data_IF_215243459589
#
_entry.id   IF_215243459589
#
_cell.length_a   1.000
_cell.length_b   1.000
_cell.length_c   1.000
_cell.angle_alpha   90.00
_cell.angle_beta   90.00
_cell.angle_gamma   90.00
#
_symmetry.space_group_name_H-M   'P 1'
#
loop_
_entity.id
_entity.type
_entity.pdbx_description
1 polymer ?
#
# COMPACT_ATOMS: atom_id res chain seq x y z
N UNK A 1 -16.86 -23.69 -7.48
CA UNK A 1 -15.67 -22.81 -7.23
C UNK A 1 -14.53 -23.73 -6.89
N UNK A 2 -13.05 -23.99 -6.93
CA UNK A 2 -11.85 -24.66 -7.11
C UNK A 2 -11.10 -23.75 -6.42
N UNK A 3 -10.58 -24.20 -4.94
CA UNK A 3 -9.22 -22.98 -4.50
C UNK A 3 -8.08 -24.21 -4.55
N UNK A 4 -7.30 -24.13 -4.98
CA UNK A 4 -6.14 -24.55 -4.66
C UNK A 4 -4.91 -23.85 -4.63
N UNK A 5 -3.62 -23.95 -3.76
CA UNK A 5 -2.15 -23.47 -4.00
C UNK A 5 -1.72 -23.66 -5.16
N UNK A 6 -2.33 -24.34 -6.32
CA UNK A 6 -1.25 -24.36 -7.45
C UNK A 6 -0.70 -23.22 -8.36
N UNK A 7 0.04 -23.13 -8.30
CA UNK A 7 0.27 -21.56 -9.12
C UNK A 7 0.72 -21.85 -10.46
N UNK A 8 0.88 -20.79 -11.46
CA UNK A 8 0.54 -21.27 -13.09
C UNK A 8 2.08 -20.52 -13.17
N UNK A 9 2.50 -20.04 -12.21
CA UNK A 9 4.20 -19.93 -12.22
C UNK A 9 5.04 -20.38 -10.97
N UNK A 10 6.23 -20.49 -11.41
CA UNK A 10 7.80 -21.09 -10.31
C UNK A 10 7.76 -19.66 -9.48
N UNK A 11 7.61 -19.90 -8.11
CA UNK A 11 7.85 -19.05 -7.06
C UNK A 11 8.72 -19.54 -6.55
N UNK A 12 10.16 -18.74 -6.14
CA UNK A 12 11.51 -19.13 -5.60
C UNK A 12 10.93 -19.51 -4.54
N UNK A 13 11.76 -20.38 -3.47
CA UNK A 13 11.31 -20.55 -1.99
C UNK A 13 11.39 -19.80 -1.04
N UNK A 14 11.85 -18.28 -1.50
CA UNK A 14 11.61 -17.23 0.42
C UNK A 14 10.11 -16.35 0.19
N UNK A 15 9.21 -16.74 -0.69
CA UNK A 15 8.57 -15.39 -0.09
C UNK A 15 7.33 -15.57 0.82
N UNK A 16 7.52 -14.91 1.67
CA UNK A 16 6.69 -15.13 2.58
C UNK A 16 5.54 -15.08 1.99
N UNK A 17 4.03 -15.84 2.92
CA UNK A 17 2.88 -16.10 2.64
C UNK A 17 2.32 -16.82 1.27
N UNK A 18 3.40 -16.91 0.54
CA UNK A 18 3.60 -18.12 -0.76
C UNK A 18 4.42 -19.18 -0.67
N UNK A 19 5.38 -19.68 0.07
CA UNK A 19 5.99 -20.66 0.24
C UNK A 19 6.28 -21.10 2.09
N UNK A 20 6.54 -22.63 2.46
CA UNK A 20 6.10 -23.11 3.03
C UNK A 20 7.99 -23.23 3.77
N UNK A 21 8.99 -22.35 3.00
CA UNK A 21 10.21 -22.82 3.41
C UNK A 21 10.28 -21.33 4.08
N UNK A 22 9.74 -20.53 4.42
CA UNK A 22 10.22 -19.54 5.23
C UNK A 22 9.14 -19.44 6.43
N UNK A 23 7.96 -19.41 6.49
CA UNK A 23 6.86 -19.88 7.57
C UNK A 23 5.63 -20.75 7.11
N UNK A 24 4.81 -21.52 7.86
CA UNK A 24 3.57 -21.88 7.12
C UNK A 24 2.71 -21.78 5.99
N UNK A 25 2.97 -23.02 5.25
CA UNK A 25 1.71 -21.81 3.67
C UNK A 25 0.43 -22.10 3.74
N UNK A 26 -0.09 -21.11 3.90
CA UNK A 26 -1.52 -20.94 4.23
C UNK A 26 -2.58 -21.72 2.60
N UNK A 27 -3.40 -21.83 3.33
CA UNK A 27 -4.30 -22.75 2.30
C UNK A 27 -5.57 -21.97 2.46
N UNK A 28 -6.45 -21.64 1.10
CA UNK A 28 -7.87 -21.27 1.15
C UNK A 28 -7.46 -19.51 1.09
N UNK A 29 -8.81 -19.34 1.50
CA UNK A 29 -9.05 -17.61 1.40
C UNK A 29 -8.93 -17.18 2.82
N UNK A 30 -8.43 -16.56 3.34
CA UNK A 30 -8.22 -15.48 4.02
C UNK A 30 -8.87 -14.12 4.35
N UNK A 31 -9.64 -13.65 3.05
CA UNK A 31 -10.24 -12.53 2.98
C UNK A 31 -12.02 -12.64 3.51
N UNK A 32 -12.41 -11.69 2.72
CA UNK A 32 -13.72 -11.83 3.12
C UNK A 32 -13.99 -12.62 1.59
N UNK A 33 -15.18 -13.20 1.51
CA UNK A 33 -15.73 -14.20 0.34
C UNK A 33 -17.38 -13.47 0.53
N UNK A 34 -17.83 -12.72 -0.46
CA UNK A 34 -19.21 -12.43 -0.42
C UNK A 34 -20.19 -12.40 -2.03
N UNK A 35 -21.00 -12.80 -2.13
CA UNK A 35 -21.83 -13.04 -3.08
C UNK A 35 -22.55 -11.72 -3.24
N UNK A 36 -22.54 -10.88 -3.85
CA UNK A 36 -23.25 -9.66 -3.95
C UNK A 36 -23.89 -9.37 -5.32
N UNK A 37 -25.69 -9.10 -5.55
CA UNK A 37 -26.60 -8.72 -6.23
C UNK A 37 -25.81 -7.09 -6.37
N UNK A 38 -25.68 -6.90 -7.77
CA UNK A 38 -25.58 -5.45 -8.25
C UNK A 38 -26.55 -4.99 -9.14
N UNK A 39 -26.32 -3.97 -9.54
CA UNK A 39 -26.97 -3.46 -10.90
C UNK A 39 -26.22 -3.27 -11.91
N UNK A 40 -26.98 -3.60 -13.15
CA UNK A 40 -25.86 -3.39 -14.56
C UNK A 40 -25.01 -2.18 -14.72
N UNK A 41 -25.41 -0.96 -13.86
CA UNK A 41 -24.85 0.34 -13.71
C UNK A 41 -24.38 0.26 -12.47
N UNK A 42 -22.95 0.22 -12.21
CA UNK A 42 -22.29 0.26 -10.76
C UNK A 42 -20.81 0.58 -10.69
N UNK A 43 -20.17 1.25 -9.58
CA UNK A 43 -19.30 1.35 -9.23
C UNK A 43 -18.06 0.55 -8.90
N UNK A 44 -16.97 0.27 -10.08
CA UNK A 44 -16.39 -0.58 -9.94
C UNK A 44 -15.21 0.04 -9.08
N UNK A 45 -14.74 0.87 -9.51
CA UNK A 45 -13.60 1.49 -8.65
C UNK A 45 -14.02 3.26 -7.93
N UNK A 46 -13.09 3.34 -6.57
CA UNK A 46 -13.05 4.46 -6.54
C UNK A 46 -11.84 4.63 -5.25
N UNK A 47 -11.13 5.86 -6.30
CA UNK A 47 -9.80 6.47 -5.32
C UNK A 47 -9.80 7.83 -5.59
N UNK A 48 -8.94 7.90 -4.08
CA UNK A 48 -9.19 9.54 -3.75
C UNK A 48 -7.78 10.11 -3.52
N UNK A 49 -7.63 10.74 -4.32
CA UNK A 49 -5.83 11.68 -4.46
C UNK A 49 -6.12 13.06 -3.39
N UNK A 50 -5.77 12.99 -2.33
CA UNK A 50 -5.13 13.91 -1.55
C UNK A 50 -4.27 15.31 -2.36
N UNK A 51 -4.66 16.35 -1.80
CA UNK A 51 -3.65 17.45 -2.29
C UNK A 51 -4.29 18.47 -0.83
N UNK A 52 -2.84 18.95 -0.43
CA UNK A 52 -2.64 19.09 1.15
C UNK A 52 -2.45 20.96 0.98
N UNK A 53 -1.84 21.27 -0.38
CA UNK A 53 -1.78 22.57 -0.91
C UNK A 53 -2.83 23.52 -0.70
N UNK A 54 -4.66 23.02 -1.33
CA UNK A 54 -5.31 23.83 -1.49
C UNK A 54 -6.74 22.91 -0.57
N UNK A 55 -6.01 22.18 0.19
CA UNK A 55 -7.21 20.99 1.01
C UNK A 55 -8.31 20.63 0.07
N UNK A 56 -8.31 20.03 -1.05
CA UNK A 56 -8.85 19.36 -1.82
C UNK A 56 -8.80 17.75 -2.02
N UNK A 57 -9.44 16.84 -2.92
CA UNK A 57 -9.29 15.65 -2.94
C UNK A 57 -9.51 15.85 -4.86
N UNK A 58 -8.92 15.09 -5.26
CA UNK A 58 -9.08 14.67 -7.07
C UNK A 58 -9.64 13.24 -6.32
N UNK A 59 -11.13 13.03 -6.93
CA UNK A 59 -11.36 11.64 -6.86
C UNK A 59 -11.85 11.24 -8.74
N UNK A 60 -11.45 9.72 -8.67
CA UNK A 60 -11.08 8.99 -9.62
C UNK A 60 -12.03 7.75 -9.32
N UNK A 61 -12.95 7.58 -10.30
CA UNK A 61 -14.02 6.81 -10.21
C UNK A 61 -14.66 5.69 -11.73
N UNK A 62 -14.56 5.10 -11.46
CA UNK A 62 -14.66 4.34 -12.74
C UNK A 62 -16.26 3.37 -12.75
N UNK A 63 -16.97 3.55 -13.39
CA UNK A 63 -18.61 2.82 -13.50
C UNK A 63 -18.38 2.20 -14.52
N UNK A 64 -18.87 0.71 -14.18
CA UNK A 64 -18.89 -0.22 -15.14
C UNK A 64 -20.63 0.01 -15.85
N UNK A 65 -20.36 -0.41 -17.02
CA UNK A 65 -22.15 -0.01 -17.96
C UNK A 65 -22.52 -1.32 -18.16
N UNK A 66 -22.72 -2.09 -18.33
CA UNK A 66 -23.53 -3.68 -19.00
C UNK A 66 -24.72 -3.67 -19.43
N UNK A 67 -25.32 -2.31 -19.52
CA UNK A 67 -26.58 -2.16 -19.77
C UNK A 67 -26.56 -1.84 -21.90
N UNK A 68 -25.27 -1.81 -22.22
CA UNK A 68 -24.68 -1.31 -23.91
C UNK A 68 -25.56 -0.32 -24.42
N UNK A 69 -26.14 0.30 -23.37
CA UNK A 69 -26.50 2.12 -23.60
C UNK A 69 -26.30 2.95 -23.06
N UNK A 70 -26.58 4.50 -23.62
CA UNK A 70 -26.59 5.65 -22.52
C UNK A 70 -26.75 5.46 -21.20
N UNK A 71 -25.84 5.35 -20.61
CA UNK A 71 -26.45 5.46 -18.89
C UNK A 71 -26.04 7.58 -18.72
N UNK A 72 -27.15 7.71 -18.16
CA UNK A 72 -27.14 8.99 -17.47
C UNK A 72 -27.60 9.04 -15.92
N UNK A 73 -26.70 10.00 -15.08
CA UNK A 73 -26.91 9.33 -14.08
C UNK A 73 -26.52 10.68 -12.67
N UNK A 74 -26.35 10.81 -11.65
CA UNK A 74 -25.77 11.62 -10.69
C UNK A 74 -24.95 11.08 -10.01
N UNK A 75 -23.49 11.26 -9.47
CA UNK A 75 -23.14 10.66 -8.47
C UNK A 75 -22.72 11.71 -7.34
N UNK A 76 -23.64 11.26 -5.95
CA UNK A 76 -23.50 12.29 -4.70
C UNK A 76 -22.41 11.37 -3.88
N UNK A 77 -21.39 12.31 -3.91
CA UNK A 77 -20.94 12.15 -2.51
C UNK A 77 -20.81 12.66 -1.41
N UNK A 78 -20.78 12.33 -0.24
CA UNK A 78 -20.69 12.70 1.33
C UNK A 78 -19.24 12.34 1.84
N UNK A 79 -18.25 13.13 2.74
CA UNK A 79 -17.61 12.80 3.35
C UNK A 79 -17.79 13.13 4.82
N UNK A 80 -17.42 12.38 5.36
CA UNK A 80 -17.67 12.64 6.80
C UNK A 80 -16.16 11.82 7.53
N UNK A 81 -16.05 13.08 8.58
CA UNK A 81 -15.08 12.64 9.60
C UNK A 81 -15.32 13.24 10.77
N UNK A 82 -14.29 12.87 11.94
CA UNK A 82 -14.73 13.58 13.61
C UNK A 82 -14.86 14.97 13.24
N UNK A 83 -15.91 15.07 13.50
CA UNK A 83 -16.32 17.20 13.36
C UNK A 83 -16.36 17.75 12.04
N UNK A 84 -16.36 16.78 10.87
CA UNK A 84 -16.36 17.12 9.37
C UNK A 84 -17.27 16.38 8.98
N UNK A 85 -18.38 17.29 7.87
CA UNK A 85 -19.02 16.58 6.84
C UNK A 85 -19.24 17.46 5.63
N UNK A 86 -19.16 16.94 4.41
CA UNK A 86 -19.25 17.50 3.16
C UNK A 86 -19.82 17.37 2.11
N UNK A 87 -20.84 17.46 1.15
CA UNK A 87 -21.57 17.18 -0.01
C UNK A 87 -21.70 17.53 -0.97
N UNK A 88 -21.14 16.63 -2.17
CA UNK A 88 -21.63 17.18 -3.33
C UNK A 88 -21.63 16.39 -4.53
N UNK A 89 -22.35 16.61 -5.68
CA UNK A 89 -23.42 16.18 -6.48
C UNK A 89 -22.62 16.39 -7.84
N UNK A 90 -22.03 15.26 -9.09
CA UNK A 90 -21.85 15.79 -10.31
C UNK A 90 -22.53 14.38 -11.13
N UNK A 91 -23.02 15.26 -12.43
CA UNK A 91 -23.45 14.43 -13.31
C UNK A 91 -22.45 13.29 -14.48
N UNK A 92 -23.42 12.13 -14.44
CA UNK A 92 -22.26 10.56 -14.44
C UNK A 92 -22.94 10.52 -15.94
N UNK A 93 -22.36 10.42 -17.27
CA UNK A 93 -22.95 10.27 -18.27
C UNK A 93 -22.07 9.68 -19.40
N UNK A 94 -22.30 8.54 -19.82
CA UNK A 94 -21.78 7.62 -21.29
C UNK A 94 -22.41 6.65 -21.49
N UNK A 95 -21.55 6.35 -22.46
CA UNK A 95 -21.91 4.74 -23.51
C UNK A 95 -21.08 3.89 -23.59
N UNK A 96 -20.33 3.90 -23.14
CA UNK A 96 -19.03 3.22 -22.76
C UNK A 96 -19.55 2.09 -22.09
N UNK A 97 -18.68 0.71 -22.13
CA UNK A 97 -18.87 -0.18 -21.41
C UNK A 97 -18.03 -0.11 -19.49
N UNK A 98 -17.15 1.10 -19.79
CA UNK A 98 -16.33 1.35 -18.84
C UNK A 98 -16.23 3.37 -18.48
N UNK A 99 -17.34 3.84 -18.10
CA UNK A 99 -17.11 5.16 -17.95
C UNK A 99 -16.32 5.84 -16.66
N UNK A 100 -15.46 6.79 -17.09
CA UNK A 100 -14.45 7.00 -16.03
C UNK A 100 -14.93 8.47 -16.27
N UNK A 101 -14.42 8.71 -14.69
CA UNK A 101 -14.95 10.01 -13.93
C UNK A 101 -13.98 10.65 -13.03
N UNK A 102 -13.51 11.70 -13.23
CA UNK A 102 -12.53 12.52 -12.72
C UNK A 102 -12.93 13.82 -12.34
N UNK A 103 -12.76 14.04 -11.23
CA UNK A 103 -13.66 15.43 -10.57
C UNK A 103 -12.52 16.07 -9.21
N UNK A 104 -12.24 17.39 -9.38
CA UNK A 104 -11.91 18.22 -8.10
C UNK A 104 -12.73 18.41 -7.43
N UNK A 105 -12.64 17.85 -5.65
CA UNK A 105 -13.66 18.15 -4.52
C UNK A 105 -12.51 19.13 -3.55
N UNK A 106 -13.02 20.81 -3.43
CA UNK A 106 -12.44 21.33 -2.72
C UNK A 106 -13.17 21.23 -1.00
N UNK A 107 -12.57 20.57 0.05
CA UNK A 107 -12.86 20.17 1.02
C UNK A 107 -12.69 21.49 1.97
N UNK A 108 -12.40 22.64 2.22
CA UNK A 108 -12.11 24.18 2.81
C UNK A 108 -11.05 23.66 3.88
N UNK A 109 -11.21 24.90 4.42
CA UNK A 109 -10.32 24.85 5.54
C UNK A 109 -10.02 23.99 6.75
N UNK A 110 -11.20 23.50 7.29
CA UNK A 110 -11.23 22.93 8.30
C UNK A 110 -11.16 21.55 8.06
N UNK A 111 -10.52 20.73 7.16
CA UNK A 111 -10.27 19.52 6.52
C UNK A 111 -8.97 19.29 7.50
N UNK A 112 -9.02 17.97 8.20
CA UNK A 112 -7.22 18.47 9.07
C UNK A 112 -6.63 17.23 8.41
N UNK A 113 -5.24 17.28 8.41
CA UNK A 113 -4.29 16.55 7.99
C UNK A 113 -4.12 14.85 8.88
N UNK A 114 -3.65 14.07 8.19
CA UNK A 114 -3.24 12.99 8.51
C UNK A 114 -1.38 12.24 8.92
N UNK A 115 -1.33 12.15 10.28
CA UNK A 115 -0.05 11.47 10.75
C UNK A 115 0.38 10.71 11.74
N UNK A 116 1.05 10.46 11.60
CA UNK A 116 1.30 9.75 12.82
C UNK A 116 0.83 10.18 14.62
N UNK A 117 0.90 11.44 14.57
CA UNK A 117 0.46 12.05 16.19
C UNK A 117 -1.12 12.79 15.67
N UNK A 118 -2.01 12.55 14.56
CA UNK A 118 -3.19 13.37 14.25
C UNK A 118 -3.76 12.27 13.08
N UNK A 119 -4.24 10.85 13.57
CA UNK A 119 -4.32 10.23 12.51
C UNK A 119 -5.81 10.27 12.00
N UNK A 120 -6.07 11.51 11.26
CA UNK A 120 -7.39 11.53 11.11
C UNK A 120 -7.66 11.22 9.36
N UNK A 121 -8.87 10.43 9.94
CA UNK A 121 -9.53 9.56 9.03
C UNK A 121 -11.12 10.15 7.99
N UNK A 122 -11.22 10.04 7.37
CA UNK A 122 -12.59 10.19 6.37
C UNK A 122 -13.03 9.33 6.03
N UNK A 123 -14.48 8.90 6.34
CA UNK A 123 -14.86 8.23 4.65
C UNK A 123 -15.63 8.69 3.71
N UNK A 124 -15.45 8.58 2.34
CA UNK A 124 -16.12 8.94 1.29
C UNK A 124 -17.06 8.36 1.23
N UNK A 125 -18.40 8.65 0.69
CA UNK A 125 -19.36 7.70 0.20
C UNK A 125 -19.71 8.11 -0.86
N UNK A 126 -20.06 7.21 -2.26
CA UNK A 126 -20.84 7.98 -3.87
C UNK A 126 -21.78 7.01 -3.53
N UNK A 127 -23.10 7.62 -4.07
CA UNK A 127 -24.60 7.18 -4.48
C UNK A 127 -24.40 7.31 -5.52
N UNK A 128 -24.49 6.66 -6.84
CA UNK A 128 -24.50 6.76 -7.94
C UNK A 128 -25.86 6.23 -8.05
N UNK A 129 -26.67 7.19 -8.78
CA UNK A 129 -28.09 6.57 -9.18
C UNK A 129 -27.79 7.61 -10.79
N UNK A 130 -28.45 6.67 -11.74
CA UNK A 130 -28.75 6.34 -13.19
C UNK A 130 -29.78 5.91 -13.87
N UNK A 131 -29.76 6.18 -15.22
CA UNK A 131 -30.83 5.67 -15.53
C UNK A 131 -30.22 4.94 -17.15
N UNK A 132 -30.96 4.19 -18.35
CA UNK A 132 -30.99 3.84 -19.22
C UNK A 132 -31.92 4.56 -20.58
N UNK A 133 -32.13 5.47 -19.96
CA UNK A 133 -34.09 5.94 -20.33
C UNK A 133 -35.68 4.91 -20.56
N UNK A 134 -34.94 3.78 -19.55
CA UNK A 134 -35.94 2.66 -19.48
C UNK A 134 -36.14 1.95 -18.29
N UNK A 135 -34.91 1.75 -17.32
CA UNK A 135 -34.72 1.41 -15.95
C UNK A 135 -34.06 2.49 -15.31
N UNK A 136 -33.80 2.34 -14.24
CA UNK A 136 -33.36 2.90 -13.20
C UNK A 136 -32.26 2.59 -12.37
N UNK A 137 -31.13 2.81 -11.81
CA UNK A 137 -29.84 1.83 -11.40
C UNK A 137 -29.89 2.91 -10.49
N UNK A 138 -29.14 2.48 -8.98
CA UNK A 138 -28.78 2.89 -7.99
C UNK A 138 -27.17 1.52 -7.39
N UNK A 139 -26.05 2.15 -7.12
CA UNK A 139 -24.57 1.65 -6.32
C UNK A 139 -24.78 2.77 -5.51
N UNK A 140 -23.96 2.12 -4.37
CA UNK A 140 -22.96 2.69 -3.22
C UNK A 140 -22.08 2.40 -3.50
N UNK A 141 -21.04 3.25 -3.50
CA UNK A 141 -19.30 2.61 -2.58
C UNK A 141 -18.84 3.67 -1.89
N UNK A 142 -18.14 2.81 -0.83
CA UNK A 142 -17.67 4.13 -0.06
C UNK A 142 -15.71 3.57 0.13
N UNK A 143 -15.05 4.34 1.03
CA UNK A 143 -13.26 4.47 0.78
C UNK A 143 -13.24 5.43 1.75
N UNK A 144 -12.61 4.83 3.10
CA UNK A 144 -11.97 5.81 3.57
C UNK A 144 -10.39 6.12 2.71
N UNK A 145 -9.99 7.49 3.63
CA UNK A 145 -8.73 7.71 3.34
C UNK A 145 -8.74 9.03 4.01
N UNK A 146 -7.41 9.81 4.28
CA UNK A 146 -6.34 10.89 4.98
C UNK A 146 -5.87 11.83 4.38
N UNK A 147 -6.14 12.90 4.71
CA UNK A 147 -5.49 14.03 3.89
C UNK A 147 -4.07 14.24 3.92
N UNK A 148 -3.17 13.74 3.17
CA UNK A 148 -2.20 13.56 3.50
C UNK A 148 -0.92 13.37 2.25
N UNK A 149 0.19 13.92 2.39
CA UNK A 149 0.73 13.82 0.74
C UNK A 149 2.23 13.34 1.61
N UNK A 150 3.05 12.27 0.45
CA UNK A 150 4.32 11.76 0.42
C UNK A 150 4.96 12.42 -0.55
N UNK A 151 6.14 13.10 -0.08
CA UNK A 151 7.55 13.24 -1.44
C UNK A 151 8.67 12.74 -0.92
N UNK A 152 9.27 12.78 -1.73
CA UNK A 152 10.66 12.09 -1.94
C UNK A 152 11.60 13.77 -1.66
N UNK A 153 11.93 13.21 -0.26
CA UNK A 153 13.48 14.50 -0.24
C UNK A 153 14.34 14.25 -0.65
N UNK A 154 15.58 14.88 -0.17
CA UNK A 154 17.27 14.88 0.11
C UNK A 154 17.59 12.90 0.40
N UNK A 155 17.02 13.44 1.97
CA UNK A 155 17.93 12.91 2.84
C UNK A 155 17.14 12.34 4.22
N UNK A 156 15.50 12.42 3.30
CA UNK A 156 14.45 11.91 4.14
C UNK A 156 12.70 12.14 3.60
N UNK A 157 12.10 10.88 4.26
CA UNK A 157 11.06 10.67 3.43
C UNK A 157 10.12 12.20 3.61
N UNK A 158 9.41 12.68 3.16
CA UNK A 158 8.69 14.37 3.67
C UNK A 158 7.39 13.95 3.59
N UNK A 159 6.68 13.63 4.44
CA UNK A 159 5.45 14.10 5.19
C UNK A 159 4.41 15.42 5.34
N UNK A 160 3.40 15.52 4.30
CA UNK A 160 3.17 16.90 5.29
C UNK A 160 3.60 17.90 4.76
N UNK A 161 5.09 17.96 4.13
CA UNK A 161 5.92 19.14 4.18
C UNK A 161 6.95 18.60 5.32
N UNK A 162 6.83 17.99 6.48
CA UNK A 162 7.58 18.00 7.32
C UNK A 162 8.43 16.61 7.28
N UNK A 163 9.82 16.29 7.06
CA UNK A 163 10.87 15.07 7.25
C UNK A 163 10.05 14.12 8.55
N UNK A 164 10.18 13.12 7.86
CA UNK A 164 9.77 12.17 9.24
C UNK A 164 11.26 10.96 9.08
N UNK A 165 11.20 10.81 10.54
CA UNK A 165 11.79 9.46 10.94
C UNK A 165 11.50 8.52 11.24
N UNK A 166 11.72 7.36 10.39
CA UNK A 166 10.90 5.82 10.11
C UNK A 166 11.58 4.85 11.33
N UNK A 167 10.87 4.83 12.55
CA UNK A 167 11.02 4.16 13.61
C UNK A 167 10.36 2.60 13.87
N UNK A 168 10.96 1.33 13.08
CA UNK A 168 10.33 0.61 12.24
C UNK A 168 10.61 -0.78 12.59
N UNK A 169 10.40 -1.82 12.62
CA UNK A 169 9.95 -3.33 12.78
C UNK A 169 9.70 -3.90 11.31
N UNK A 170 10.14 -5.30 11.03
CA UNK A 170 9.88 -6.00 10.46
C UNK A 170 8.60 -6.79 10.13
N UNK A 171 7.56 -6.93 9.67
CA UNK A 171 6.65 -8.12 9.83
C UNK A 171 7.01 -9.38 8.74
N UNK A 172 7.40 -10.52 8.67
CA UNK A 172 7.78 -11.74 7.85
C UNK A 172 6.49 -13.09 7.80
N UNK A 173 5.13 -12.28 8.25
CA UNK A 173 4.00 -13.30 7.74
C UNK A 173 3.99 -14.78 8.83
N UNK A 174 4.62 -14.08 9.95
CA UNK A 174 4.34 -15.24 11.05
C UNK A 174 3.84 -15.20 12.09
N UNK A 175 2.70 -15.63 12.37
CA UNK A 175 1.84 -15.65 13.39
C UNK A 175 1.39 -17.36 13.82
N UNK A 176 2.03 -17.56 14.85
CA UNK A 176 2.26 -18.61 15.44
C UNK A 176 0.89 -18.83 16.07
N UNK A 177 -0.12 -18.31 16.80
CA UNK A 177 -1.13 -18.80 17.33
C UNK A 177 -2.36 -19.03 16.57
N UNK A 178 -1.87 -18.41 15.14
CA UNK A 178 -3.43 -18.94 14.00
C UNK A 178 -2.84 -20.09 13.26
N UNK A 179 -1.56 -19.71 12.97
CA UNK A 179 -1.02 -20.08 11.58
C UNK A 179 -1.30 -19.58 10.38
N UNK A 180 -1.51 -18.14 10.12
CA UNK A 180 -1.71 -17.53 8.95
C UNK A 180 -2.33 -15.64 9.39
N UNK A 181 -2.10 -15.11 8.94
CA UNK A 181 -2.62 -13.70 9.43
C UNK A 181 -3.71 -12.85 9.64
N UNK A 182 -3.71 -12.66 11.08
CA UNK A 182 -5.12 -12.17 11.38
C UNK A 182 -6.17 -11.21 10.39
N UNK A 183 -7.51 -11.38 10.00
CA UNK A 183 -8.15 -10.86 9.45
C UNK A 183 -9.02 -9.96 10.10
N UNK A 184 -9.34 -9.62 11.27
CA UNK A 184 -9.89 -9.34 12.65
C UNK A 184 -8.67 -7.59 12.69
N UNK A 185 -10.06 -6.71 12.83
CA UNK A 185 -9.25 -5.63 13.18
C UNK A 185 -8.50 -5.35 14.87
N UNK A 186 -9.16 -6.44 15.88
CA UNK A 186 -8.74 -6.13 16.86
C UNK A 186 -7.29 -7.07 17.23
N UNK A 187 -6.87 -7.81 16.33
CA UNK A 187 -5.57 -8.32 16.07
C UNK A 187 -4.31 -7.25 15.96
N UNK A 188 -4.87 -6.76 15.05
CA UNK A 188 -4.06 -5.82 14.32
C UNK A 188 -4.13 -4.43 14.77
N UNK A 189 -5.41 -4.19 15.56
CA UNK A 189 -5.34 -2.57 16.73
C UNK A 189 -4.34 -3.22 18.08
N UNK A 190 -4.05 -4.48 18.49
CA UNK A 190 -3.62 -4.93 19.44
C UNK A 190 -1.87 -4.66 18.86
N UNK A 191 -1.34 -4.94 17.55
CA UNK A 191 -0.34 -5.02 16.81
C UNK A 191 0.11 -3.32 17.50
N UNK A 192 -0.65 -2.78 16.59
CA UNK A 192 -0.62 -1.32 16.33
C UNK A 192 -0.48 -0.49 17.60
N UNK A 193 -1.07 -0.59 18.71
CA UNK A 193 -0.89 -0.25 20.10
C UNK A 193 0.70 -0.88 20.81
N UNK A 194 0.37 -1.87 20.43
CA UNK A 194 2.21 -2.46 21.19
C UNK A 194 3.35 -1.40 20.45
N UNK A 195 2.86 -1.42 18.94
CA UNK A 195 4.13 -0.29 18.38
C UNK A 195 4.22 0.76 18.92
N UNK A 196 3.35 1.20 18.95
CA UNK A 196 2.97 2.81 19.82
C UNK A 196 3.72 2.52 21.15
N UNK A 197 3.58 1.47 22.07
CA UNK A 197 4.34 1.83 22.83
C UNK A 197 5.53 1.58 23.23
N UNK A 198 6.19 1.07 22.16
CA UNK A 198 7.58 0.44 22.06
C UNK A 198 7.94 1.83 21.06
N UNK A 199 7.39 3.14 20.87
CA UNK A 199 7.74 3.86 20.03
C UNK A 199 7.94 4.09 18.58
N UNK A 200 7.63 2.95 18.39
CA UNK A 200 7.73 2.75 16.30
C UNK A 200 6.45 3.51 15.98
N UNK A 201 6.68 3.67 14.55
CA UNK A 201 5.80 3.96 13.86
C UNK A 201 5.58 4.07 12.87
N UNK A 202 6.55 2.80 12.35
CA UNK A 202 6.83 2.22 11.02
C UNK A 202 6.56 0.60 10.79
N UNK A 203 5.97 -0.18 10.09
CA UNK A 203 6.00 -1.29 9.89
C UNK A 203 6.24 -1.83 8.45
N UNK A 204 7.33 -2.42 7.90
CA UNK A 204 7.75 -3.03 6.92
C UNK A 204 7.55 -4.61 6.57
N UNK A 205 6.33 -5.15 5.62
CA UNK A 205 5.65 -6.04 5.48
C UNK A 205 6.60 -6.71 4.45
N UNK A 206 7.64 -7.80 4.66
CA UNK A 206 8.54 -8.10 4.42
C UNK A 206 8.26 -9.13 3.07
N UNK A 207 8.27 -8.96 1.46
CA UNK A 207 7.95 -9.94 0.82
C UNK A 207 6.50 -10.15 0.49
N UNK A 208 5.39 -9.49 1.09
CA UNK A 208 3.93 -9.67 1.14
C UNK A 208 3.29 -8.69 1.77
N UNK A 209 1.87 -8.63 1.43
CA UNK A 209 0.78 -7.60 1.41
C UNK A 209 0.03 -7.43 2.52
N UNK A 210 -0.32 -6.91 3.61
CA UNK A 210 -1.29 -7.57 4.62
C UNK A 210 -2.71 -7.37 4.16
N UNK A 211 -3.59 -7.82 5.10
CA UNK A 211 -5.49 -8.41 4.61
C UNK A 211 -5.25 -6.47 5.47
N UNK A 212 -6.81 -6.15 4.63
CA UNK A 212 -7.33 -4.60 5.06
C UNK A 212 -7.23 -4.58 6.42
N UNK A 213 -7.55 -5.27 7.30
CA UNK A 213 -7.89 -5.18 8.62
C UNK A 213 -6.30 -4.35 8.90
N UNK A 214 -4.98 -4.57 8.67
CA UNK A 214 -3.93 -3.90 8.99
C UNK A 214 -4.21 -2.71 8.65
N UNK A 215 -4.44 -2.40 6.89
CA UNK A 215 -4.51 -0.77 6.80
C UNK A 215 -5.28 0.24 7.55
N UNK A 216 -6.23 0.01 7.90
CA UNK A 216 -7.65 0.48 8.70
C UNK A 216 -6.72 0.37 9.88
N UNK A 217 -6.11 -0.32 10.69
CA UNK A 217 -5.69 -0.24 12.20
C UNK A 217 -4.75 0.30 12.17
N UNK A 218 -3.76 0.33 11.16
CA UNK A 218 -2.47 1.52 11.18
C UNK A 218 -3.00 2.73 10.75
N UNK A 219 -4.15 3.44 10.17
CA UNK A 219 -4.97 4.21 9.86
C UNK A 219 -5.52 4.97 10.83
N UNK A 220 -5.92 4.17 11.48
CA UNK A 220 -6.76 4.84 12.95
C UNK A 220 -5.66 5.17 13.72
N UNK A 221 -4.21 4.55 13.76
CA UNK A 221 -3.73 4.92 15.22
C UNK A 221 -1.94 5.59 14.17
N UNK A 222 -2.13 5.79 13.34
CA UNK A 222 -0.86 6.41 12.51
C UNK A 222 -0.09 5.94 12.47
N UNK A 223 0.22 4.66 12.15
CA UNK A 223 1.48 3.70 11.76
C UNK A 223 1.84 3.82 10.26
N UNK A 224 2.62 4.22 10.08
CA UNK A 224 3.80 4.24 8.16
C UNK A 224 3.85 2.46 7.98
N UNK A 225 3.12 2.08 6.46
CA UNK A 225 3.55 0.85 6.01
C UNK A 225 4.41 1.14 4.90
N UNK A 226 5.65 -0.21 4.61
CA UNK A 226 5.96 -0.27 3.34
C UNK A 226 5.23 -1.33 3.01
N UNK A 227 4.81 -1.39 1.99
CA UNK A 227 3.82 -3.17 1.48
C UNK A 227 5.38 -3.27 0.42
N UNK A 228 5.55 -4.61 0.87
CA UNK A 228 6.40 -5.67 -0.62
C UNK A 228 5.22 -6.76 -1.39
N UNK A 229 5.58 -6.45 -2.60
CA UNK A 229 4.93 -7.46 -3.16
C UNK A 229 5.69 -8.73 -3.07
N UNK A 230 5.18 -10.14 -3.33
CA UNK A 230 5.75 -11.37 -3.10
C UNK A 230 6.57 -11.62 -3.94
N UNK A 231 7.69 -10.78 -4.37
CA UNK A 231 9.03 -11.32 -4.86
C UNK A 231 10.23 -11.06 -3.67
N UNK A 232 11.29 -11.96 -3.90
CA UNK A 232 12.44 -12.55 -3.37
C UNK A 232 13.73 -12.91 -3.80
N UNK A 233 14.75 -12.41 -3.92
CA UNK A 233 16.00 -13.11 -4.73
C UNK A 233 15.29 -12.97 -6.00
N UNK A 234 15.31 -14.58 -6.58
CA UNK A 234 15.42 -14.99 -8.09
C UNK A 234 14.86 -14.59 -8.74
N UNK A 235 13.52 -13.94 -7.81
CA UNK A 235 12.07 -13.74 -8.80
C UNK A 235 12.17 -12.79 -10.17
N UNK A 236 13.26 -12.27 -9.89
CA UNK A 236 13.33 -11.38 -11.09
C UNK A 236 14.12 -11.84 -12.01
N UNK A 237 14.60 -13.66 -12.55
CA UNK A 237 15.38 -14.07 -13.47
C UNK A 237 13.84 -14.48 -14.18
N UNK A 238 14.06 -14.28 -15.56
CA UNK A 238 13.24 -14.24 -16.75
C UNK A 238 12.27 -15.30 -16.63
N UNK A 239 10.64 -14.97 -17.01
CA UNK A 239 9.79 -15.72 -16.94
C UNK A 239 8.59 -14.89 -16.59
N UNK A 240 8.02 -15.05 -18.04
CA UNK A 240 6.84 -14.18 -18.42
C UNK A 240 5.63 -14.66 -17.70
N UNK A 241 5.26 -15.30 -17.52
CA UNK A 241 3.71 -15.96 -16.69
C UNK A 241 3.99 -15.27 -15.22
N UNK A 242 5.56 -15.41 -14.50
CA UNK A 242 5.93 -14.80 -13.65
C UNK A 242 5.75 -13.40 -13.53
N UNK A 243 6.27 -12.63 -14.52
CA UNK A 243 6.46 -11.35 -15.08
C UNK A 243 4.86 -10.85 -15.15
N UNK A 244 4.16 -11.69 -15.86
CA UNK A 244 2.44 -10.85 -15.87
C UNK A 244 1.70 -11.05 -14.63
N UNK A 245 2.35 -12.03 -13.90
CA UNK A 245 1.48 -12.02 -12.17
C UNK A 245 2.42 -10.98 -11.67
N UNK A 246 3.43 -10.51 -11.43
CA UNK A 246 3.87 -9.20 -10.79
C UNK A 246 3.65 -7.99 -11.27
N UNK A 247 2.57 -8.08 -12.11
CA UNK A 247 2.69 -6.65 -12.81
C UNK A 247 1.26 -6.57 -12.57
N UNK A 248 0.48 -7.56 -12.17
CA UNK A 248 -0.93 -7.87 -11.99
C UNK A 248 -1.56 -7.63 -10.67
N UNK A 249 -0.34 -8.03 -9.81
CA UNK A 249 -0.07 -8.06 -8.07
C UNK A 249 -0.03 -6.37 -7.93
N UNK A 250 1.06 -6.08 -8.41
CA UNK A 250 1.31 -4.19 -8.33
C UNK A 250 0.00 -3.62 -8.44
N UNK A 251 -0.76 -4.00 -9.57
CA UNK A 251 -1.86 -2.98 -9.92
C UNK A 251 -2.80 -3.36 -8.87
N UNK A 252 -3.22 -4.37 -8.62
CA UNK A 252 -4.08 -4.98 -7.58
C UNK A 252 -4.23 -4.52 -5.85
N UNK A 253 -2.26 -4.86 -5.51
CA UNK A 253 -2.53 -4.09 -4.45
C UNK A 253 -2.68 -2.29 -4.20
N UNK A 254 -2.02 -1.29 -5.69
CA UNK A 254 -2.42 -0.17 -5.64
C UNK A 254 -3.72 0.04 -5.91
N UNK A 255 -5.15 -0.66 -6.25
CA UNK A 255 -6.01 -0.88 -6.47
C UNK A 255 -6.70 -0.82 -4.87
N UNK A 256 -6.45 -1.77 -4.50
CA UNK A 256 -7.22 -2.23 -3.30
C UNK A 256 -6.69 -1.21 -2.18
N UNK A 257 -5.34 -1.01 -1.96
CA UNK A 257 -4.83 -0.13 -0.58
C UNK A 257 -4.43 0.95 -1.02
N UNK A 258 -4.49 1.75 -2.01
CA UNK A 258 -3.94 2.96 -2.34
C UNK A 258 -4.85 4.64 -2.07
N UNK A 259 -5.99 4.36 -1.45
CA UNK A 259 -6.68 5.08 -0.11
C UNK A 259 -6.01 5.14 0.72
N UNK A 260 -5.59 4.32 1.45
CA UNK A 260 -4.99 4.22 2.91
C UNK A 260 -4.56 5.50 3.20
N UNK A 261 -4.30 6.10 3.67
CA UNK A 261 -2.75 6.99 4.18
C UNK A 261 -2.17 6.67 4.63
N UNK A 262 -1.95 5.33 5.67
CA UNK A 262 -0.92 4.57 6.39
C UNK A 262 0.18 3.75 5.15
N UNK A 263 -0.47 3.75 3.82
CA UNK A 263 0.48 3.50 2.87
C UNK A 263 1.09 3.88 2.19
N UNK A 264 2.39 4.28 3.08
CA UNK A 264 3.64 5.45 2.37
C UNK A 264 4.92 4.90 1.44
N UNK A 265 5.47 3.77 1.64
CA UNK A 265 6.05 3.20 1.28
C UNK A 265 5.75 1.97 0.32
N UNK A 266 6.07 1.73 -1.11
CA UNK A 266 5.83 0.87 -1.72
C UNK A 266 7.24 -0.11 -2.45
N UNK A 267 8.13 -1.39 -2.40
CA UNK A 267 8.63 -1.65 -3.27
C UNK A 267 8.30 -3.10 -3.33
N UNK A 268 8.73 -3.52 -4.83
CA UNK A 268 9.03 -4.84 -5.46
C UNK A 268 9.30 -6.05 -4.94
N UNK A 269 10.12 -5.61 -3.82
CA UNK A 269 10.43 -6.82 -3.00
C UNK A 269 11.81 -6.90 -2.21
N UNK A 270 11.58 -8.16 -1.88
CA UNK A 270 13.48 -8.14 -0.32
C UNK A 270 14.18 -8.57 -1.34
N UNK A 271 15.57 -8.13 -1.24
CA UNK A 271 16.83 -8.54 -1.80
C UNK A 271 16.75 -9.04 -3.50
N UNK A 272 16.59 -8.36 -4.20
CA UNK A 272 15.84 -9.02 -5.64
C UNK A 272 17.07 -9.29 -5.98
N UNK A 273 17.52 -10.22 -7.37
CA UNK A 273 18.53 -10.42 -7.61
C UNK A 273 17.48 -10.78 -9.31
N UNK A 274 18.79 -10.58 -10.66
CA UNK A 274 18.19 -10.97 -11.54
C UNK A 274 17.82 -9.85 -12.48
N UNK A 275 16.43 -10.03 -13.49
CA UNK A 275 16.88 -8.60 -14.54
C UNK A 275 16.18 -7.26 -13.88
N UNK A 276 16.71 -6.82 -13.92
CA UNK A 276 16.97 -5.25 -12.86
C UNK A 276 16.08 -4.60 -13.74
N UNK A 277 15.94 -4.38 -15.64
CA UNK A 277 15.10 -4.01 -16.71
C UNK A 277 13.61 -4.07 -15.77
N UNK A 278 13.37 -5.23 -15.76
CA UNK A 278 12.06 -5.55 -15.45
C UNK A 278 11.47 -5.03 -13.77
N UNK A 279 12.56 -5.13 -13.14
CA UNK A 279 12.53 -3.98 -11.86
C UNK A 279 12.14 -2.63 -12.07
N UNK A 280 13.27 -1.87 -13.11
CA UNK A 280 12.75 -0.47 -13.05
C UNK A 280 11.35 -0.63 -13.95
N UNK A 281 11.26 -1.41 -14.84
CA UNK A 281 9.83 -1.06 -15.43
C UNK A 281 8.44 -1.09 -14.39
N UNK A 282 8.41 -1.87 -13.78
CA UNK A 282 7.65 -2.35 -12.25
C UNK A 282 7.69 -1.23 -11.77
N UNK A 283 8.84 -0.41 -11.17
CA UNK A 283 8.85 0.92 -10.20
C UNK A 283 8.69 2.08 -11.05
N UNK A 284 9.04 1.98 -12.62
CA UNK A 284 8.15 3.42 -13.19
C UNK A 284 6.82 3.50 -13.49
N UNK A 285 6.37 2.13 -13.56
CA UNK A 285 4.86 2.01 -13.59
C UNK A 285 4.35 2.13 -12.28
N UNK A 286 4.23 1.72 -11.54
CA UNK A 286 4.18 1.87 -9.91
C UNK A 286 3.70 3.41 -9.94
N UNK A 287 5.25 4.48 -10.15
CA UNK A 287 4.91 5.72 -9.60
C UNK A 287 3.85 6.46 -10.94
N UNK A 288 4.29 6.18 -12.03
CA UNK A 288 3.16 6.24 -12.96
C UNK A 288 1.44 5.92 -12.71
N UNK A 289 1.11 5.40 -11.79
CA UNK A 289 -0.07 4.82 -11.80
C UNK A 289 -0.31 5.25 -10.67
N UNK A 290 0.22 5.15 -9.21
CA UNK A 290 -0.23 5.74 -8.24
C UNK A 290 0.83 6.71 -7.79
N UNK A 291 0.64 8.18 -7.80
CA UNK A 291 1.76 9.41 -6.66
C UNK A 291 1.34 9.47 -5.53
N UNK A 292 0.37 8.64 -4.38
CA UNK A 292 0.22 8.57 -3.37
C UNK A 292 1.29 8.35 -2.46
N UNK A 293 2.23 7.05 -3.09
CA UNK A 293 3.29 6.34 -2.25
C UNK A 293 4.79 6.88 -3.10
N UNK A 294 5.73 6.29 -2.33
CA UNK A 294 7.19 6.15 -2.99
C UNK A 294 7.26 4.84 -3.20
N UNK A 295 8.15 4.83 -3.62
CA UNK A 295 8.81 3.29 -4.83
C UNK A 295 10.16 3.77 -4.86
N UNK A 296 10.04 1.81 -5.02
CA UNK A 296 11.78 1.27 -4.51
C UNK A 296 11.37 0.05 -5.43
N UNK A 297 12.80 -0.17 -5.90
CA UNK A 297 12.70 -1.55 -6.53
C UNK A 297 12.86 -3.10 -5.72
N UNK A 298 13.80 -2.73 -5.10
CA UNK A 298 14.28 -3.68 -3.81
C UNK A 298 14.85 -3.29 -3.09
N UNK A 299 14.83 -3.83 -1.68
CA UNK A 299 15.14 -3.64 -0.64
C UNK A 299 16.63 -4.56 -0.20
N UNK A 300 17.79 -3.81 0.06
CA UNK A 300 18.84 -3.84 0.06
C UNK A 300 20.49 -4.61 -1.51
N UNK A 301 19.62 -4.23 -2.33
CA UNK A 301 20.16 -4.76 -3.46
C UNK A 301 20.44 -3.58 -4.54
N UNK A 302 20.72 -3.69 -5.85
CA UNK A 302 21.30 -3.18 -6.53
C UNK A 302 20.05 -1.62 -6.99
N UNK A 303 20.24 -0.26 -6.77
CA UNK A 303 19.16 0.62 -7.02
C UNK A 303 18.62 0.62 -8.62
N UNK A 304 17.03 0.98 -9.11
CA UNK A 304 16.89 1.39 -10.24
C UNK A 304 16.73 2.64 -10.36
N UNK A 305 16.48 3.23 -11.52
CA UNK A 305 16.51 4.56 -11.56
C UNK A 305 15.25 5.26 -11.38
N UNK A 306 14.12 4.58 -11.39
CA UNK A 306 12.89 4.93 -11.05
C UNK A 306 12.65 4.99 -9.13
N UNK A 307 13.99 4.86 -8.54
CA UNK A 307 13.80 4.55 -6.87
C UNK A 307 13.56 5.99 -6.61
N UNK A 308 12.58 6.09 -5.49
CA UNK A 308 12.41 7.00 -5.03
C UNK A 308 12.79 7.33 -3.28
N UNK A 309 12.99 6.08 -2.86
CA UNK A 309 13.66 5.80 -1.71
C UNK A 309 14.46 4.71 -1.93
N UNK A 310 15.66 4.56 -0.93
CA UNK A 310 16.71 3.18 -1.12
C UNK A 310 16.51 2.18 0.41
N UNK A 311 16.52 1.46 0.38
CA UNK A 311 16.72 0.72 1.74
C UNK A 311 17.83 -0.42 1.50
N UNK A 312 18.55 0.49 2.39
CA UNK A 312 19.96 -0.15 2.55
C UNK A 312 20.21 -0.99 3.87
N UNK A 313 20.94 -2.41 3.07
CA UNK A 313 21.45 -3.28 3.93
C UNK A 313 22.79 -3.25 4.63
N UNK A 314 23.83 -2.62 3.58
CA UNK A 314 24.91 -2.16 3.79
C UNK A 314 25.41 -1.24 4.01
N UNK A 315 26.73 -0.51 4.51
CA UNK A 315 27.29 0.26 4.10
C UNK A 315 28.83 -0.27 2.82
N UNK A 316 29.00 0.62 2.23
CA UNK A 316 30.23 -0.18 1.22
C UNK A 316 31.55 -0.65 1.45
N UNK A 317 31.33 -0.74 2.99
CA UNK A 317 32.35 -1.76 3.38
C UNK A 317 31.97 -3.08 4.09
N UNK A 318 30.41 -3.54 3.93
CA UNK A 318 29.62 -5.24 4.26
C UNK A 318 28.75 -4.84 5.54
N UNK A 319 28.19 -5.34 6.22
CA UNK A 319 27.05 -5.36 6.57
C UNK A 319 27.77 -4.68 7.65
N UNK A 320 26.67 -4.04 8.46
CA UNK A 320 26.55 -3.29 9.81
C UNK A 320 27.24 -4.23 11.02
N UNK A 321 28.22 -4.27 10.94
CA UNK A 321 28.79 -5.12 12.18
C UNK A 321 27.90 -5.07 13.61
N UNK A 322 26.71 -5.25 14.01
CA UNK A 322 26.36 -5.03 15.37
C UNK A 322 26.89 -6.34 16.17
N UNK A 323 27.87 -6.39 15.34
CA UNK A 323 28.29 -8.02 16.29
C UNK A 323 29.36 -7.79 17.32
N UNK A 324 30.21 -6.96 17.46
CA UNK A 324 31.25 -6.73 18.40
C UNK A 324 31.06 -6.51 19.84
N UNK A 325 29.37 -6.64 20.25
CA UNK A 325 29.26 -6.07 21.60
C UNK A 325 29.14 -4.46 22.46
N UNK A 326 29.68 -3.42 21.29
CA UNK A 326 28.76 -2.32 21.20
C UNK A 326 28.30 -1.93 20.63
N UNK A 327 26.87 -0.62 20.88
CA UNK A 327 26.07 -0.22 20.39
C UNK A 327 26.76 0.67 19.27
N UNK A 328 26.46 0.06 18.34
CA UNK A 328 26.97 0.88 16.74
C UNK A 328 25.92 1.94 16.83
N UNK A 329 26.03 2.75 17.26
CA UNK A 329 24.98 4.20 17.12
C UNK A 329 25.48 5.02 16.06
N UNK A 330 26.98 4.58 15.53
CA UNK A 330 27.72 5.60 14.19
C UNK A 330 27.10 5.00 13.02
N UNK A 331 25.86 5.28 12.21
CA UNK A 331 25.64 5.49 11.08
C UNK A 331 27.15 5.62 10.20
N UNK A 332 27.62 5.37 9.90
CA UNK A 332 28.68 5.74 8.49
C UNK A 332 28.11 6.61 7.52
N UNK A 333 27.43 7.71 8.14
CA UNK A 333 26.68 8.70 7.01
C UNK A 333 27.59 8.93 5.83
N UNK A 334 28.64 8.91 5.78
CA UNK A 334 30.14 9.50 4.80
C UNK A 334 29.63 8.58 3.45
N UNK A 335 29.31 7.58 3.89
CA UNK A 335 29.21 6.49 2.68
C UNK A 335 28.38 6.05 2.20
N UNK A 336 26.62 6.71 2.35
CA UNK A 336 25.82 6.45 1.25
C UNK A 336 25.53 7.67 1.21
N UNK A 337 26.58 8.67 1.14
CA UNK A 337 26.16 10.81 0.45
C UNK A 337 26.20 10.38 -1.24
N UNK A 338 26.66 9.85 -1.61
CA UNK A 338 26.31 9.95 -3.41
C UNK A 338 25.02 9.12 -3.41
N UNK A 339 23.84 9.16 -2.55
CA UNK A 339 22.76 8.73 -2.74
C UNK A 339 21.98 9.87 -2.72
N UNK A 340 20.68 10.07 -3.80
CA UNK A 340 20.29 11.38 -4.23
C UNK A 340 18.68 10.82 -3.83
N UNK A 341 18.62 9.89 -2.95
CA UNK A 341 17.32 9.73 -2.26
C UNK A 341 16.93 9.36 -0.78
N UNK A 342 16.27 9.56 0.05
CA UNK A 342 16.17 8.96 1.39
C UNK A 342 16.36 7.50 1.60
N UNK A 343 17.66 7.14 2.70
CA UNK A 343 18.11 6.07 2.77
C UNK A 343 17.76 5.57 4.07
N UNK A 344 16.50 4.59 4.21
CA UNK A 344 16.21 3.95 5.19
C UNK A 344 17.30 2.80 5.19
N UNK A 345 17.26 1.98 6.62
CA UNK A 345 17.95 0.90 7.11
C UNK A 345 17.32 -0.41 7.39
N UNK A 346 17.72 -1.10 5.95
CA UNK A 346 17.56 -2.78 6.18
C UNK A 346 17.61 -3.58 7.64
N UNK A 347 16.78 -4.21 7.96
CA UNK A 347 17.18 -4.81 9.10
C UNK A 347 18.18 -5.17 10.17
N UNK A 348 18.47 -3.62 10.43
CA UNK A 348 19.57 -3.56 11.90
C UNK A 348 19.06 -4.74 12.86
N UNK A 349 19.46 -4.93 13.46
CA UNK A 349 19.60 -5.91 14.65
C UNK A 349 19.08 -7.86 14.73
N UNK A 350 19.65 -7.76 13.45
CA UNK A 350 19.32 -9.87 13.32
C UNK A 350 19.66 -10.73 13.89
N UNK A 351 19.55 -10.23 14.82
CA UNK A 351 20.65 -11.35 15.52
C UNK A 351 19.17 -12.13 16.95
N UNK A 352 19.25 -13.19 17.42
CA UNK A 352 19.21 -14.07 17.77
C UNK A 352 19.59 -13.93 19.21
N UNK A 353 18.61 -13.23 19.74
CA UNK A 353 19.26 -13.13 21.69
C UNK A 353 18.70 -13.71 22.01
N UNK A 354 19.69 -15.45 22.31
CA UNK A 354 18.98 -16.50 23.31
C UNK A 354 19.41 -15.75 24.41
N UNK A 355 18.02 -15.46 25.12
CA UNK A 355 18.14 -15.22 27.04
C UNK A 355 18.74 -16.54 27.58
N UNK A 356 20.04 -16.87 28.45
CA UNK A 356 19.59 -17.88 29.06
C UNK A 356 18.61 -17.92 29.88
N UNK A 357 17.84 -18.50 30.52
CA UNK A 357 17.04 -18.51 31.31
C UNK A 357 17.55 -19.33 32.97
#
# INVERSE_FOLDING_TARGET
>A
MCIDNRYQYNTHKWNHAHTEFTQINWNGILGEMKLVAIDPVYIDDLQIYPNIADNSIKVKMQVNNYTKKQAEGIASFSIKGDNYTFDKEFPVNGNDSVISFEEIIPLGKNIKLWDEFNPNVYTITCNLKSSDGKNNYQHEKSADFGMREVKQGKNHVILNNRPVHLRGNVENAVFPKTGYAPVDDAEWERIMLLMKDYGLNHLRFHSWCPPRAAFRMADKHGIYFEVEMPMWGKDAEPDEARYNFFRREMRAILKEYGNHPSFVLYCNGNEITGNFDFIEELTATGRELDSRHLFSGSTARTRVKSDQYYVSQQTNKGPVKVYEGLPYTDWDRNKESDVDVPVISHESGQRCIYTDF
#
